data_IF_787774781550
#
_entry.id   IF_787774781550
#
_cell.length_a   1.000
_cell.length_b   1.000
_cell.length_c   1.000
_cell.angle_alpha   90.00
_cell.angle_beta   90.00
_cell.angle_gamma   90.00
#
_symmetry.space_group_name_H-M   'P 1'
#
loop_
_entity.id
_entity.type
_entity.pdbx_description
1 polymer ?
#
# COMPACT_ATOMS: atom_id res chain seq x y z
N UNK A 1 7.35 -2.70 -3.93
CA UNK A 1 6.21 -3.34 -4.18
C UNK A 1 5.99 -2.16 -4.80
N UNK A 2 6.58 -1.26 -6.17
CA UNK A 2 5.96 -0.35 -6.54
C UNK A 2 4.43 0.24 -6.52
N UNK A 3 3.31 -0.55 -6.71
CA UNK A 3 2.21 -0.77 -6.54
C UNK A 3 1.63 -0.04 -5.84
N UNK A 4 1.92 -0.12 -4.25
CA UNK A 4 1.22 0.18 -3.41
C UNK A 4 1.60 1.36 -3.27
N UNK A 5 3.02 2.03 -3.34
CA UNK A 5 3.24 3.44 -3.16
C UNK A 5 2.41 4.60 -3.95
N UNK A 6 2.36 4.30 -4.91
CA UNK A 6 1.71 4.61 -5.86
C UNK A 6 0.70 5.17 -5.66
N UNK A 7 -0.43 3.86 -5.65
CA UNK A 7 -2.22 3.80 -5.09
C UNK A 7 -1.78 4.74 -3.87
N UNK A 8 -1.07 4.83 -2.90
CA UNK A 8 -1.46 5.75 -1.80
C UNK A 8 -1.14 7.10 -2.44
N UNK A 9 0.30 7.39 -2.69
CA UNK A 9 0.44 8.66 -3.86
C UNK A 9 -0.99 9.22 -4.01
N UNK A 10 -1.73 8.42 -4.87
CA UNK A 10 -2.98 9.35 -6.13
C UNK A 10 -3.96 9.12 -4.73
N UNK A 11 -4.27 8.28 -3.86
CA UNK A 11 -5.48 8.69 -2.58
C UNK A 11 -5.01 9.88 -1.76
N UNK A 12 -3.74 10.28 -1.71
CA UNK A 12 -3.32 11.64 -1.05
C UNK A 12 -3.46 12.67 -1.69
N UNK A 13 -3.47 12.89 -3.18
CA UNK A 13 -4.26 13.20 -4.00
C UNK A 13 -5.66 13.68 -4.02
N UNK A 14 -5.94 12.82 -4.21
CA UNK A 14 -7.81 12.45 -3.74
C UNK A 14 -8.31 13.65 -2.94
N UNK A 15 -7.67 13.13 -1.72
CA UNK A 15 -7.78 13.58 -0.58
C UNK A 15 -7.48 15.04 -0.23
N UNK A 16 -6.64 15.64 -0.88
CA UNK A 16 -5.68 17.43 -0.79
C UNK A 16 -5.21 16.76 0.54
N UNK A 17 -4.35 15.47 0.61
CA UNK A 17 -3.99 15.50 1.98
C UNK A 17 -1.83 15.29 1.80
N UNK A 18 -1.68 15.80 2.25
CA UNK A 18 0.28 15.55 2.33
C UNK A 18 0.33 14.29 2.52
N UNK A 19 1.89 13.80 2.43
CA UNK A 19 2.65 12.42 2.76
C UNK A 19 3.13 12.93 4.46
N UNK A 20 3.30 13.76 4.45
CA UNK A 20 3.73 14.46 6.13
C UNK A 20 2.43 14.79 6.86
N UNK A 21 0.76 14.92 6.28
CA UNK A 21 -0.46 14.85 7.34
C UNK A 21 -0.71 13.66 7.48
N UNK A 22 -0.28 12.76 6.44
CA UNK A 22 -0.28 10.80 6.48
C UNK A 22 0.79 10.69 7.88
N UNK A 23 1.57 10.87 7.68
CA UNK A 23 2.61 10.06 8.59
C UNK A 23 2.20 10.73 9.93
N UNK A 24 1.97 11.76 10.63
CA UNK A 24 1.44 12.34 11.58
C UNK A 24 0.25 11.60 12.21
N UNK A 25 -0.74 11.21 10.99
CA UNK A 25 -2.25 10.27 11.17
C UNK A 25 -2.06 9.33 11.77
N UNK A 26 -1.15 8.44 10.95
CA UNK A 26 -0.56 7.12 11.39
C UNK A 26 0.50 7.16 12.53
N UNK A 27 1.11 7.98 13.05
CA UNK A 27 1.81 7.81 14.10
C UNK A 27 3.54 7.47 13.42
N UNK A 28 3.97 7.23 12.51
CA UNK A 28 4.89 7.10 11.93
C UNK A 28 5.51 8.46 11.54
N UNK A 29 6.83 8.66 11.38
CA UNK A 29 7.88 9.48 10.97
C UNK A 29 7.92 9.75 9.15
N UNK A 30 7.71 10.84 8.87
CA UNK A 30 7.75 11.07 7.27
C UNK A 30 8.65 10.28 6.46
N UNK A 31 10.32 10.18 6.74
CA UNK A 31 10.81 9.25 5.73
C UNK A 31 10.94 7.98 6.04
N UNK A 32 10.35 7.43 6.93
CA UNK A 32 9.66 5.52 7.52
C UNK A 32 8.69 5.52 6.73
N UNK A 33 7.68 6.47 6.18
CA UNK A 33 6.71 6.29 5.30
C UNK A 33 7.24 6.33 3.74
N UNK A 34 7.94 7.15 3.51
CA UNK A 34 8.73 7.43 2.37
C UNK A 34 9.54 5.80 2.04
N UNK A 35 10.19 5.45 3.04
CA UNK A 35 10.66 3.88 3.06
C UNK A 35 9.80 3.12 2.58
N UNK A 36 9.03 2.99 3.21
CA UNK A 36 7.47 2.00 2.80
C UNK A 36 7.20 2.10 1.17
N UNK A 37 6.55 3.32 0.96
CA UNK A 37 5.92 3.92 -0.37
C UNK A 37 7.02 3.64 -1.36
N UNK A 38 8.63 3.61 -1.46
CA UNK A 38 9.46 3.31 -1.80
C UNK A 38 9.66 1.93 -2.40
N UNK A 39 9.01 1.03 -1.43
CA UNK A 39 9.16 -0.71 -1.16
C UNK A 39 10.66 -0.83 -0.82
N UNK A 40 11.73 0.00 0.15
CA UNK A 40 12.58 -0.08 0.90
C UNK A 40 12.62 -0.68 2.34
N UNK A 41 11.14 -0.75 2.65
CA UNK A 41 10.63 -0.70 4.18
C UNK A 41 9.22 -1.93 3.59
N UNK A 42 9.28 -2.78 4.60
CA UNK A 42 7.69 -3.99 4.42
C UNK A 42 6.61 -3.23 4.42
N UNK A 43 6.57 -2.24 5.53
CA UNK A 43 5.55 -1.74 6.43
C UNK A 43 4.22 -2.74 6.88
N UNK A 44 4.74 -3.74 7.17
CA UNK A 44 4.00 -4.61 7.64
C UNK A 44 2.81 -4.14 8.39
N UNK A 45 3.10 -4.05 9.88
CA UNK A 45 3.04 -3.30 10.76
C UNK A 45 1.84 -2.01 10.54
N UNK A 46 1.96 -1.43 9.60
CA UNK A 46 1.50 -0.44 9.15
C UNK A 46 0.48 -0.24 8.07
N UNK A 47 0.76 -1.03 7.13
CA UNK A 47 -0.23 -2.00 5.99
C UNK A 47 -1.74 -1.26 6.60
N UNK A 48 -1.70 -2.07 7.77
CA UNK A 48 -2.95 -2.40 7.82
C UNK A 48 -3.78 -0.78 8.74
N UNK A 49 -3.12 0.07 9.10
CA UNK A 49 -3.18 1.56 9.17
C UNK A 49 -3.65 2.35 8.24
N UNK A 50 -2.56 2.02 7.40
CA UNK A 50 -2.82 3.04 5.94
C UNK A 50 -4.10 2.90 5.29
N UNK A 51 -4.38 1.29 4.90
CA UNK A 51 -5.35 1.22 4.38
C UNK A 51 -7.01 1.54 5.31
N UNK A 52 -6.83 1.63 6.89
CA UNK A 52 -7.82 2.31 7.18
C UNK A 52 -7.90 3.51 7.36
N UNK A 53 -6.63 4.24 7.39
CA UNK A 53 -6.39 5.89 7.56
C UNK A 53 -7.28 6.40 6.34
N UNK A 54 -6.40 5.51 4.61
CA UNK A 54 -7.03 6.33 3.40
C UNK A 54 -8.54 5.73 2.96
N UNK A 55 -8.70 5.31 3.85
CA UNK A 55 -10.14 4.32 3.31
C UNK A 55 -10.24 3.15 1.61
N UNK A 56 -8.81 3.11 1.95
CA UNK A 56 -8.69 2.47 0.49
C UNK A 56 -9.42 1.10 0.89
N UNK A 57 -10.58 0.99 -0.18
CA UNK A 57 -11.28 -0.18 0.28
C UNK A 57 -10.51 -1.43 -0.06
N UNK A 58 -11.00 -2.53 0.83
CA UNK A 58 -10.34 -3.76 1.21
C UNK A 58 -10.93 -4.20 -0.03
N UNK A 59 -12.20 -4.41 -0.96
CA UNK A 59 -12.11 -4.47 -2.28
C UNK A 59 -11.27 -4.59 -3.16
N UNK A 60 -10.54 -3.52 -3.16
CA UNK A 60 -8.73 -3.57 -4.10
C UNK A 60 -8.23 -4.63 -3.61
N UNK A 61 -7.84 -4.64 -1.85
CA UNK A 61 -7.06 -5.09 -1.47
C UNK A 61 -7.06 -6.94 -2.22
N UNK A 62 -7.87 -7.16 -1.74
CA UNK A 62 -8.95 -8.40 -2.54
C UNK A 62 -7.99 -9.10 -3.84
N UNK A 63 -8.81 -7.20 -4.68
CA UNK A 63 -8.03 -8.00 -6.35
C UNK A 63 -6.67 -7.92 -6.46
N UNK A 64 -5.57 -7.57 -5.50
CA UNK A 64 -4.52 -7.75 -5.41
C UNK A 64 -4.11 -9.06 -4.76
N UNK A 65 -4.78 -9.69 -3.45
CA UNK A 65 -4.67 -11.04 -3.40
C UNK A 65 -5.53 -11.94 -4.85
N UNK A 66 -6.51 -11.86 -5.49
CA UNK A 66 -6.80 -12.67 -6.24
C UNK A 66 -5.86 -12.24 -7.50
N UNK A 67 -5.19 -11.12 -8.05
CA UNK A 67 -4.30 -11.09 -9.42
C UNK A 67 -2.95 -11.78 -8.73
N UNK A 68 -2.17 -11.84 -7.74
CA UNK A 68 -1.09 -12.42 -7.44
C UNK A 68 -1.44 -14.24 -7.00
N UNK A 69 -2.43 -14.84 -6.69
CA UNK A 69 -2.83 -16.02 -6.75
C UNK A 69 -2.71 -16.42 -7.83
N UNK A 70 -3.27 -15.27 -8.73
CA UNK A 70 -3.30 -15.83 -10.13
C UNK A 70 -2.45 -16.26 -10.61
N UNK A 71 -0.96 -15.25 -10.77
CA UNK A 71 0.25 -15.50 -11.55
C UNK A 71 1.12 -16.12 -10.79
N UNK A 72 0.87 -16.89 -9.83
CA UNK A 72 1.44 -17.86 -8.69
C UNK A 72 0.80 -19.57 -9.69
N UNK A 73 -0.31 -19.28 -9.82
CA UNK A 73 -1.32 -20.62 -10.30
C UNK A 73 -0.25 -20.48 -11.60
N UNK A 74 -0.65 -20.08 -12.59
CA UNK A 74 -0.05 -20.00 -13.87
C UNK A 74 1.87 -20.48 -13.98
N UNK A 75 2.45 -19.85 -12.64
CA UNK A 75 3.67 -20.87 -12.71
C UNK A 75 4.19 -22.46 -12.30
N UNK A 76 3.31 -22.42 -11.19
CA UNK A 76 2.94 -24.01 -10.92
C UNK A 76 2.38 -24.97 -11.66
N UNK A 77 1.46 -24.55 -12.82
CA UNK A 77 1.14 -25.59 -13.99
C UNK A 77 2.17 -25.49 -15.04
N UNK A 78 3.42 -24.56 -15.12
CA UNK A 78 4.17 -24.18 -16.38
C UNK A 78 5.38 -25.57 -15.51
N UNK A 79 5.62 -26.32 -15.23
CA UNK A 79 5.77 -27.60 -14.30
C UNK A 79 5.56 -28.61 -15.04
#
# INVERSE_FOLDING_TARGET
MPFFGVRVKKRLIELNMTQRQLAKNIGVNENYLTDILNGRRSGKKYIDRLTKTLALDIEESNLYKNEVDKTMFDYEQKV
#
